data_IF_702427856450
#
_entry.id   IF_702427856450
#
_cell.length_a   1.000
_cell.length_b   1.000
_cell.length_c   1.000
_cell.angle_alpha   90.00
_cell.angle_beta   90.00
_cell.angle_gamma   90.00
#
_symmetry.space_group_name_H-M   'P 1'
#
loop_
_entity.id
_entity.type
_entity.pdbx_description
1 polymer ?
#
# COMPACT_ATOMS: atom_id res chain seq x y z
N UNK A 1 -14.68 58.27 13.57
CA UNK A 1 -14.18 58.01 14.78
C UNK A 1 -12.82 57.32 14.99
N UNK A 2 -11.82 58.14 14.82
CA UNK A 2 -10.48 57.89 15.63
C UNK A 2 -10.04 57.79 16.77
N UNK A 3 -9.46 56.72 17.25
CA UNK A 3 -8.65 56.20 18.18
C UNK A 3 -7.17 55.75 18.12
N UNK A 4 -6.37 56.01 17.80
CA UNK A 4 -4.62 55.36 17.88
C UNK A 4 -4.50 55.75 19.18
N UNK A 5 -3.97 54.20 19.61
CA UNK A 5 -2.72 54.04 20.72
C UNK A 5 -2.37 52.65 20.92
N UNK A 6 -1.83 52.09 20.25
CA UNK A 6 0.26 51.75 20.82
C UNK A 6 0.26 51.53 22.04
N UNK A 7 0.89 50.16 21.91
CA UNK A 7 1.59 49.18 22.81
C UNK A 7 2.48 48.39 22.32
N UNK A 8 3.18 49.05 22.10
CA UNK A 8 4.82 47.98 21.66
C UNK A 8 5.19 47.00 22.68
N UNK A 9 5.18 46.10 22.17
CA UNK A 9 5.91 44.39 23.08
C UNK A 9 6.60 43.65 22.29
N UNK A 10 8.01 43.99 21.45
CA UNK A 10 8.87 42.90 22.03
C UNK A 10 8.97 41.81 20.83
N UNK A 11 9.29 41.79 19.64
CA UNK A 11 10.12 41.08 18.73
C UNK A 11 11.47 40.52 19.38
N UNK A 12 11.49 39.40 20.47
CA UNK A 12 12.73 38.91 20.60
C UNK A 12 12.25 37.50 21.07
N UNK A 13 13.65 37.13 20.31
CA UNK A 13 13.68 35.71 20.84
C UNK A 13 12.87 34.71 19.43
N UNK A 14 14.07 34.90 18.22
CA UNK A 14 13.93 33.59 17.54
C UNK A 14 15.20 34.12 16.51
N UNK A 15 16.35 34.68 17.08
CA UNK A 15 17.15 34.91 16.20
C UNK A 15 18.44 34.07 16.77
N UNK A 16 18.76 33.82 17.96
CA UNK A 16 19.02 33.32 19.09
C UNK A 16 19.74 31.67 18.97
N UNK A 17 18.55 30.79 18.38
CA UNK A 17 18.68 29.64 18.42
C UNK A 17 19.42 28.96 16.77
N UNK A 18 19.73 29.69 16.27
CA UNK A 18 20.34 29.32 14.92
C UNK A 18 21.72 30.17 14.50
N UNK A 19 22.59 30.60 15.80
CA UNK A 19 23.84 30.92 15.35
C UNK A 19 24.70 30.02 15.84
N UNK A 20 24.31 29.14 17.61
CA UNK A 20 25.54 28.37 17.44
C UNK A 20 25.19 27.05 17.25
N UNK A 21 24.18 26.80 16.44
CA UNK A 21 24.19 25.46 15.24
C UNK A 21 25.26 25.53 14.33
N UNK A 22 24.73 26.75 13.55
CA UNK A 22 25.92 26.95 11.89
C UNK A 22 26.99 27.38 12.20
N UNK A 23 27.99 27.32 13.18
CA UNK A 23 29.31 27.84 13.85
C UNK A 23 30.08 26.39 14.09
N UNK A 24 28.98 25.43 14.59
CA UNK A 24 29.60 24.05 15.33
C UNK A 24 29.65 22.86 13.78
N UNK A 25 28.61 23.52 12.96
CA UNK A 25 28.43 22.38 11.82
C UNK A 25 29.56 22.85 10.93
N UNK A 26 30.81 24.37 10.37
CA UNK A 26 31.61 25.05 9.85
C UNK A 26 32.76 23.96 10.25
N UNK A 27 33.02 23.20 11.31
CA UNK A 27 33.92 22.71 11.71
C UNK A 27 34.68 21.53 11.25
N UNK A 28 33.96 20.84 10.52
CA UNK A 28 34.23 19.39 10.02
C UNK A 28 34.23 19.13 8.68
N UNK A 29 34.35 19.97 7.82
CA UNK A 29 34.16 19.28 6.50
C UNK A 29 35.46 18.24 5.76
N UNK A 30 35.53 17.94 4.64
CA UNK A 30 36.72 16.70 3.99
C UNK A 30 38.05 17.40 4.80
N UNK A 31 38.19 18.36 4.72
CA UNK A 31 39.27 18.79 5.03
C UNK A 31 39.98 18.20 6.77
N UNK A 32 39.02 18.02 7.40
CA UNK A 32 39.24 17.38 9.08
C UNK A 32 39.15 16.41 9.22
N UNK A 33 38.91 15.58 8.29
CA UNK A 33 39.22 13.48 8.26
C UNK A 33 40.79 13.83 7.60
N UNK A 34 41.31 14.89 6.48
CA UNK A 34 43.08 15.18 6.64
C UNK A 34 43.23 15.55 7.89
N UNK A 35 42.76 16.07 8.73
CA UNK A 35 43.29 17.05 10.35
C UNK A 35 43.22 15.74 11.00
N UNK A 36 42.54 15.09 10.70
CA UNK A 36 42.57 13.58 11.78
C UNK A 36 43.56 12.77 11.64
N UNK A 37 43.72 12.54 10.46
CA UNK A 37 44.60 11.83 9.78
C UNK A 37 46.18 12.57 10.13
N UNK A 38 46.75 13.11 9.85
CA UNK A 38 47.56 14.02 10.43
C UNK A 38 47.91 13.92 11.55
N UNK A 39 47.10 14.57 12.19
CA UNK A 39 47.28 14.14 13.87
C UNK A 39 47.57 12.94 14.48
N UNK A 40 46.58 11.53 13.56
CA UNK A 40 47.50 10.52 13.80
C UNK A 40 48.30 10.70 13.53
N UNK A 41 49.21 10.75 12.47
CA UNK A 41 50.84 10.68 11.42
C UNK A 41 51.64 11.13 12.52
N UNK A 42 51.08 12.20 13.26
CA UNK A 42 51.96 13.15 14.02
C UNK A 42 52.56 12.48 14.94
N UNK A 43 51.70 12.02 15.46
CA UNK A 43 51.43 10.98 16.83
C UNK A 43 52.03 9.51 16.52
N UNK A 44 52.37 8.93 15.36
CA UNK A 44 53.36 7.89 14.61
C UNK A 44 54.61 8.72 14.77
N UNK A 45 54.99 9.44 14.36
CA UNK A 45 56.01 10.17 13.66
C UNK A 45 56.95 10.54 15.08
N UNK A 46 55.80 10.99 16.50
CA UNK A 46 56.37 11.61 17.81
C UNK A 46 56.96 9.75 18.18
N UNK A 47 55.98 8.46 18.03
CA UNK A 47 56.74 7.22 18.79
C UNK A 47 57.97 6.99 18.39
N UNK A 48 58.39 7.34 16.84
CA UNK A 48 59.00 7.07 15.85
C UNK A 48 60.41 8.16 16.49
N UNK A 49 60.51 9.41 16.99
CA UNK A 49 61.21 10.09 17.02
C UNK A 49 61.69 9.56 18.79
N UNK A 50 60.74 9.34 19.51
CA UNK A 50 61.27 8.29 20.82
C UNK A 50 62.25 7.35 20.29
N UNK A 51 61.87 6.54 19.75
CA UNK A 51 62.74 5.60 19.35
C UNK A 51 64.23 5.52 18.90
N UNK A 52 63.85 6.79 18.15
CA UNK A 52 65.53 7.08 17.72
C UNK A 52 66.33 8.06 18.44
N UNK A 53 65.57 9.00 19.41
CA UNK A 53 66.06 9.84 20.29
C UNK A 53 67.05 8.43 21.57
N UNK A 54 66.30 7.88 21.68
CA UNK A 54 66.59 6.96 22.97
C UNK A 54 67.92 6.13 22.20
N UNK A 55 68.47 6.28 20.68
CA UNK A 55 69.04 5.01 20.51
C UNK A 55 70.46 5.61 20.02
N UNK A 56 70.30 7.22 19.64
CA UNK A 56 71.18 8.28 19.31
C UNK A 56 71.94 9.50 20.29
N UNK A 57 71.02 9.70 21.04
CA UNK A 57 71.84 10.10 22.15
C UNK A 57 72.52 9.70 23.15
N UNK A 58 72.27 8.58 23.95
CA UNK A 58 73.24 7.83 24.67
C UNK A 58 75.24 7.61 24.30
N UNK A 59 74.97 7.50 22.75
CA UNK A 59 75.90 8.19 21.92
C UNK A 59 77.04 9.41 21.73
N UNK A 60 76.14 10.44 21.94
CA UNK A 60 77.05 11.52 22.18
C UNK A 60 77.20 12.40 22.81
N UNK A 61 76.90 11.72 24.41
CA UNK A 61 77.25 12.20 25.82
C UNK A 61 76.25 13.24 26.61
N UNK A 62 74.68 12.90 26.65
CA UNK A 62 74.00 12.88 27.55
C UNK A 62 74.06 12.52 28.96
N UNK A 63 73.62 12.56 30.44
CA UNK A 63 73.15 11.89 31.06
C UNK A 63 71.92 10.76 30.48
N UNK A 64 71.80 9.52 30.71
CA UNK A 64 70.97 8.66 30.71
C UNK A 64 69.53 8.97 31.33
N UNK A 65 69.54 9.58 32.51
CA UNK A 65 67.96 10.17 33.12
C UNK A 65 67.46 11.30 31.90
N UNK A 66 68.16 12.12 31.43
CA UNK A 66 67.73 12.78 30.29
C UNK A 66 66.95 12.42 29.17
N UNK A 67 67.74 11.87 28.80
CA UNK A 67 67.35 10.97 27.42
C UNK A 67 66.21 9.36 27.57
N UNK A 68 66.09 9.45 29.18
CA UNK A 68 65.23 8.49 29.19
C UNK A 68 63.68 9.37 29.77
N UNK A 69 64.06 10.74 30.35
CA UNK A 69 62.43 11.49 30.14
C UNK A 69 61.85 12.04 28.61
N UNK A 70 63.10 12.63 28.05
CA UNK A 70 62.60 13.00 26.31
C UNK A 70 62.26 12.02 25.69
N UNK A 71 62.48 10.99 25.83
CA UNK A 71 62.07 9.82 25.25
C UNK A 71 60.61 9.38 25.96
N UNK A 72 60.38 9.17 27.01
CA UNK A 72 58.97 9.07 27.55
C UNK A 72 58.21 10.09 27.20
N UNK A 73 58.31 11.20 27.52
CA UNK A 73 57.79 12.50 26.98
C UNK A 73 57.15 12.00 25.17
N UNK A 74 58.13 12.28 24.12
CA UNK A 74 57.68 11.84 23.10
C UNK A 74 56.63 10.40 22.51
N UNK A 75 57.01 9.60 23.34
CA UNK A 75 56.21 8.36 23.38
C UNK A 75 54.64 8.21 24.05
N UNK A 76 54.57 9.30 25.25
CA UNK A 76 53.43 9.10 25.81
C UNK A 76 52.60 10.35 25.11
N UNK A 77 53.35 11.51 24.32
CA UNK A 77 53.11 12.43 23.48
C UNK A 77 52.23 11.37 22.73
N UNK A 78 52.89 11.08 21.91
CA UNK A 78 52.15 10.57 20.31
C UNK A 78 51.20 9.21 21.32
N UNK A 79 51.53 8.45 21.99
CA UNK A 79 49.88 7.70 22.06
C UNK A 79 48.63 8.60 22.61
N UNK A 80 48.79 9.71 23.09
CA UNK A 80 47.77 10.32 23.44
C UNK A 80 47.28 11.15 22.09
N UNK A 81 47.65 11.62 21.22
CA UNK A 81 47.44 12.14 19.91
C UNK A 81 46.66 11.12 19.10
N UNK A 82 47.22 10.14 19.30
CA UNK A 82 46.79 8.56 18.30
C UNK A 82 45.05 8.53 18.96
N UNK A 83 45.28 8.36 20.18
CA UNK A 83 44.02 8.12 20.94
C UNK A 83 43.11 9.34 20.87
N UNK A 84 43.13 10.45 20.99
CA UNK A 84 42.09 11.19 20.69
C UNK A 84 42.05 11.35 18.79
N UNK A 85 42.68 10.92 18.20
CA UNK A 85 42.25 11.20 17.17
C UNK A 85 41.58 9.70 16.82
N UNK A 86 41.51 8.81 17.23
CA UNK A 86 40.69 7.48 16.72
C UNK A 86 39.30 8.14 17.76
N UNK A 87 39.51 8.79 18.75
CA UNK A 87 38.19 8.87 19.58
C UNK A 87 37.57 10.20 19.06
N UNK A 88 37.99 10.99 18.31
CA UNK A 88 37.65 11.70 17.64
C UNK A 88 37.09 11.58 16.28
N UNK A 89 37.27 10.83 16.06
CA UNK A 89 36.72 10.01 14.35
C UNK A 89 35.51 8.97 14.60
N UNK A 90 35.47 8.01 15.79
CA UNK A 90 34.47 7.23 16.59
C UNK A 90 33.23 8.45 16.92
N UNK A 91 33.33 9.73 17.45
CA UNK A 91 32.62 10.03 18.16
C UNK A 91 31.58 11.10 16.85
N UNK A 92 32.50 11.32 15.92
CA UNK A 92 32.17 11.96 14.62
C UNK A 92 31.67 11.31 13.60
N UNK A 93 31.88 9.75 13.43
CA UNK A 93 31.05 9.10 12.78
C UNK A 93 29.88 8.37 13.32
N UNK A 94 29.35 8.18 14.62
CA UNK A 94 28.32 8.21 15.19
C UNK A 94 27.14 9.41 15.11
N UNK A 95 27.95 10.02 15.26
CA UNK A 95 27.36 11.42 16.08
C UNK A 95 26.80 11.94 13.92
N UNK A 96 27.37 11.92 12.70
CA UNK A 96 26.90 12.27 11.63
C UNK A 96 26.23 11.04 11.18
N UNK A 97 25.97 9.89 11.25
CA UNK A 97 25.03 8.38 11.25
C UNK A 97 23.74 9.10 11.59
N UNK A 98 23.75 9.50 12.97
CA UNK A 98 22.39 9.95 13.91
C UNK A 98 21.86 10.92 12.67
N UNK A 99 23.21 12.08 12.87
CA UNK A 99 21.98 13.46 11.87
C UNK A 99 21.43 13.42 10.78
N UNK A 100 22.38 12.18 10.36
CA UNK A 100 21.51 11.68 8.55
C UNK A 100 20.41 10.98 8.82
N UNK A 101 19.89 10.21 9.71
CA UNK A 101 18.86 9.63 10.02
C UNK A 101 18.03 10.40 10.79
N UNK A 102 18.46 11.48 11.46
CA UNK A 102 17.16 12.70 11.83
C UNK A 102 17.04 13.72 11.09
N UNK A 103 17.69 14.10 9.93
CA UNK A 103 17.66 14.86 8.88
C UNK A 103 16.96 13.99 7.74
N UNK A 104 17.03 12.62 7.67
CA UNK A 104 16.40 12.15 6.41
C UNK A 104 14.74 11.92 7.01
N UNK A 105 14.74 11.95 8.14
CA UNK A 105 13.35 11.61 9.00
C UNK A 105 12.91 13.19 8.86
N UNK A 106 13.51 14.27 9.29
CA UNK A 106 12.95 15.59 9.22
C UNK A 106 12.04 16.07 7.62
N UNK A 107 13.34 15.66 6.57
CA UNK A 107 13.13 15.33 5.18
C UNK A 107 11.62 14.75 4.83
N UNK A 108 11.03 13.87 5.20
CA UNK A 108 10.17 13.24 5.08
C UNK A 108 8.90 13.95 5.55
N UNK A 109 9.04 14.28 6.83
CA UNK A 109 8.21 15.01 7.48
C UNK A 109 7.65 16.60 6.94
N UNK A 110 8.65 17.01 6.55
CA UNK A 110 8.59 18.65 6.02
C UNK A 110 8.26 17.92 4.89
N UNK A 111 7.90 17.19 3.92
CA UNK A 111 7.49 16.98 2.58
C UNK A 111 6.33 16.63 2.72
N UNK A 112 5.89 15.84 3.39
CA UNK A 112 3.99 15.89 4.45
C UNK A 112 3.97 16.83 4.45
N UNK A 113 4.24 17.52 5.27
CA UNK A 113 3.66 18.86 5.99
C UNK A 113 3.38 19.87 4.74
N UNK A 114 4.47 20.54 4.00
CA UNK A 114 4.35 21.34 3.04
C UNK A 114 3.04 20.73 1.87
N UNK A 115 3.14 19.23 1.75
CA UNK A 115 2.11 18.76 0.54
C UNK A 115 0.60 19.28 1.38
N UNK A 116 0.10 18.85 2.66
CA UNK A 116 -0.93 19.22 3.24
C UNK A 116 -0.81 20.79 3.46
N UNK A 117 -0.06 21.67 3.67
CA UNK A 117 -0.19 23.11 3.60
C UNK A 117 -0.95 23.50 2.27
N UNK A 118 0.08 22.65 1.49
CA UNK A 118 -0.52 23.83 -0.14
C UNK A 118 -2.06 22.74 -0.55
N UNK A 119 -2.08 21.78 -0.24
CA UNK A 119 -3.73 21.22 -0.46
C UNK A 119 -4.81 22.01 0.39
N UNK A 120 -4.72 22.18 1.79
CA UNK A 120 -5.72 23.15 2.44
C UNK A 120 -5.74 24.22 2.07
N UNK A 121 -5.02 24.45 1.63
CA UNK A 121 -5.36 26.52 0.73
C UNK A 121 -6.70 26.39 -0.41
N UNK A 122 -6.54 24.89 -0.88
CA UNK A 122 -7.50 24.73 -2.00
C UNK A 122 -8.79 24.03 -1.89
N UNK A 123 -8.23 23.12 -0.77
CA UNK A 123 -9.47 22.02 -0.50
C UNK A 123 -10.05 22.31 0.74
N UNK A 124 -11.33 22.15 0.81
CA UNK A 124 -11.82 21.97 2.23
C UNK A 124 -11.34 21.29 3.24
N UNK A 125 -11.30 21.24 4.80
CA UNK A 125 -10.33 20.91 5.56
C UNK A 125 -10.90 19.26 5.65
N UNK A 126 -12.48 19.08 5.77
CA UNK A 126 -13.12 17.66 5.73
C UNK A 126 -12.70 16.51 4.31
N UNK A 127 -12.84 17.28 3.53
CA UNK A 127 -12.27 16.53 1.84
C UNK A 127 -10.93 16.48 1.94
N UNK A 128 -10.03 17.36 2.80
CA UNK A 128 -8.31 17.07 2.90
C UNK A 128 -8.45 15.84 3.59
N UNK A 129 -8.75 15.72 4.85
CA UNK A 129 -9.23 15.32 5.66
C UNK A 129 -9.25 13.41 5.24
N UNK A 130 -10.48 13.28 4.11
CA UNK A 130 -10.89 12.12 3.91
C UNK A 130 -9.88 11.60 2.42
N UNK A 131 -9.15 12.32 1.61
CA UNK A 131 -8.45 12.35 0.91
C UNK A 131 -7.00 11.81 1.55
N UNK A 132 -6.51 12.63 2.44
CA UNK A 132 -5.78 11.78 3.51
C UNK A 132 -5.39 10.77 3.99
N UNK A 133 -6.52 10.19 4.59
CA UNK A 133 -6.89 8.97 5.30
C UNK A 133 -7.13 7.72 4.55
N UNK A 134 -7.81 8.01 3.67
CA UNK A 134 -8.29 7.28 2.17
C UNK A 134 -7.34 7.22 0.66
N UNK A 135 -6.17 7.70 0.65
CA UNK A 135 -5.09 7.93 -0.12
C UNK A 135 -3.62 8.17 0.60
N UNK A 136 -3.41 9.04 0.99
CA UNK A 136 -1.87 9.39 1.45
C UNK A 136 -1.17 8.58 2.77
N UNK A 137 -2.16 8.54 3.13
CA UNK A 137 -2.17 7.67 4.58
C UNK A 137 -2.07 6.04 4.65
N UNK A 138 -2.44 5.18 3.44
CA UNK A 138 -2.43 4.41 3.19
C UNK A 138 -0.78 3.51 2.60
N UNK A 139 -1.15 2.50 3.24
CA UNK A 139 0.58 1.33 3.14
C UNK A 139 0.25 0.41 2.44
N UNK A 140 -1.10 -0.06 2.01
CA UNK A 140 -1.35 -1.23 1.01
C UNK A 140 -2.51 -0.40 -0.42
N UNK A 141 -2.03 -0.81 -1.08
CA UNK A 141 -3.00 -0.81 -2.73
C UNK A 141 -3.10 -2.35 -2.67
N UNK A 142 -4.44 -2.15 -4.05
CA UNK A 142 -5.21 -3.56 -4.52
C UNK A 142 -4.52 -3.50 -6.10
N UNK A 143 -4.37 -4.00 -6.90
CA UNK A 143 -4.19 -3.98 -8.12
C UNK A 143 -4.31 -5.33 -8.74
N UNK A 144 -4.60 -5.05 -9.79
CA UNK A 144 -5.39 -5.88 -10.88
C UNK A 144 -6.38 -6.78 -10.27
N UNK A 145 -7.81 -5.93 -9.82
CA UNK A 145 -8.65 -7.20 -9.13
C UNK A 145 -9.59 -7.37 -10.06
N UNK A 146 -9.61 -8.52 -10.26
CA UNK A 146 -10.65 -9.14 -11.25
C UNK A 146 -12.19 -9.39 -10.57
N UNK A 147 -13.09 -9.84 -11.11
CA UNK A 147 -14.37 -10.20 -10.47
C UNK A 147 -15.33 -10.88 -11.98
N UNK A 148 -15.40 -12.21 -11.79
CA UNK A 148 -16.07 -12.93 -12.56
C UNK A 148 -17.42 -13.61 -12.28
N UNK A 149 -18.50 -13.32 -12.89
CA UNK A 149 -19.65 -13.78 -12.19
C UNK A 149 -20.06 -14.55 -13.65
N UNK A 150 -20.11 -15.97 -13.26
CA UNK A 150 -20.76 -16.83 -14.21
C UNK A 150 -22.32 -17.19 -13.53
N UNK A 151 -23.31 -16.16 -14.15
CA UNK A 151 -24.86 -16.94 -14.16
C UNK A 151 -25.03 -18.12 -14.52
N UNK A 152 -26.01 -19.10 -14.30
CA UNK A 152 -26.29 -20.31 -14.87
C UNK A 152 -27.82 -20.00 -13.62
N UNK A 153 -28.31 -21.10 -15.19
CA UNK A 153 -30.01 -21.50 -14.43
C UNK A 153 -30.11 -23.13 -13.94
N UNK A 154 -30.99 -22.82 -12.49
CA UNK A 154 -30.88 -23.75 -11.72
C UNK A 154 -31.20 -25.10 -12.73
N UNK A 155 -30.10 -26.07 -12.21
CA UNK A 155 -30.17 -27.25 -13.04
C UNK A 155 -31.82 -28.13 -12.37
N UNK A 156 -32.30 -28.99 -13.13
CA UNK A 156 -33.52 -29.70 -12.34
C UNK A 156 -32.83 -30.85 -11.42
N UNK A 157 -31.78 -31.06 -11.34
CA UNK A 157 -30.86 -31.91 -9.95
C UNK A 157 -31.00 -30.88 -8.59
N UNK A 158 -30.20 -29.89 -9.06
CA UNK A 158 -30.59 -29.12 -7.46
C UNK A 158 -31.41 -28.79 -7.61
N UNK A 159 -32.87 -28.16 -8.11
CA UNK A 159 -33.85 -27.89 -8.19
C UNK A 159 -35.04 -28.78 -7.12
N UNK A 160 -33.96 -30.40 -7.36
CA UNK A 160 -35.26 -31.03 -6.63
C UNK A 160 -34.07 -31.01 -5.09
N UNK A 161 -32.80 -30.92 -4.91
CA UNK A 161 -32.41 -31.22 -4.01
C UNK A 161 -32.17 -30.12 -2.46
N UNK A 162 -32.94 -28.40 -3.52
CA UNK A 162 -33.28 -27.46 -2.55
C UNK A 162 -34.92 -27.74 -2.20
N UNK A 163 -35.78 -28.64 -2.51
CA UNK A 163 -37.00 -28.89 -3.25
C UNK A 163 -38.17 -27.84 -3.32
N UNK A 164 -37.19 -26.89 -4.55
CA UNK A 164 -37.87 -26.00 -5.49
C UNK A 164 -38.62 -26.35 -6.10
N UNK A 165 -39.51 -25.72 -6.38
CA UNK A 165 -40.84 -26.19 -7.89
C UNK A 165 -40.32 -25.06 -9.06
N UNK A 166 -41.52 -25.48 -10.30
CA UNK A 166 -40.34 -25.42 -11.02
C UNK A 166 -40.46 -23.50 -11.45
N UNK A 167 -41.66 -22.86 -10.75
CA UNK A 167 -42.00 -21.30 -10.80
C UNK A 167 -40.89 -20.83 -10.18
N UNK A 168 -40.56 -21.54 -9.07
CA UNK A 168 -39.26 -20.58 -7.79
C UNK A 168 -38.10 -20.78 -8.98
N UNK A 169 -37.61 -21.63 -9.33
CA UNK A 169 -36.46 -21.93 -10.23
C UNK A 169 -36.34 -21.20 -11.06
N UNK A 170 -37.38 -20.98 -11.73
CA UNK A 170 -37.68 -20.06 -13.14
C UNK A 170 -37.25 -18.32 -12.81
N UNK A 171 -37.01 -18.07 -11.24
CA UNK A 171 -37.02 -16.90 -11.18
C UNK A 171 -35.66 -16.50 -10.28
N UNK A 172 -35.19 -17.54 -10.42
CA UNK A 172 -33.83 -17.58 -9.54
C UNK A 172 -32.52 -18.18 -10.45
N UNK A 173 -31.55 -17.60 -10.69
CA UNK A 173 -30.29 -17.81 -11.19
C UNK A 173 -28.74 -17.92 -9.97
N UNK A 174 -28.58 -19.56 -10.65
CA UNK A 174 -26.70 -19.72 -9.74
C UNK A 174 -26.06 -19.00 -10.12
N UNK A 175 -25.05 -18.37 -9.31
CA UNK A 175 -23.91 -17.33 -9.18
C UNK A 175 -22.99 -17.83 -9.12
N UNK A 176 -22.08 -18.42 -9.84
CA UNK A 176 -20.20 -18.15 -9.39
C UNK A 176 -19.57 -17.14 -9.41
N UNK A 177 -18.98 -16.91 -8.51
CA UNK A 177 -18.72 -15.47 -8.39
C UNK A 177 -16.34 -15.61 -7.94
N UNK A 178 -15.96 -15.69 -8.76
CA UNK A 178 -14.69 -15.79 -8.61
C UNK A 178 -13.97 -14.21 -9.12
N UNK A 179 -13.28 -13.79 -7.40
CA UNK A 179 -12.38 -12.50 -7.16
C UNK A 179 -11.23 -13.03 -7.02
N UNK A 180 -10.77 -11.94 -7.14
CA UNK A 180 -9.00 -12.17 -7.67
C UNK A 180 -8.45 -10.54 -7.37
N UNK A 181 -7.31 -10.57 -6.60
CA UNK A 181 -6.24 -9.29 -6.80
C UNK A 181 -4.89 -10.01 -6.02
N UNK A 182 -4.34 -8.82 -6.60
CA UNK A 182 -3.20 -8.38 -5.44
C UNK A 182 -2.80 -7.53 -4.68
N UNK A 183 -2.18 -7.54 -3.43
CA UNK A 183 -2.45 -6.71 -2.19
C UNK A 183 -0.65 -6.61 -2.64
N UNK A 184 -0.43 -4.91 -2.05
CA UNK A 184 0.97 -4.45 -2.39
C UNK A 184 1.14 -3.78 -1.40
N UNK A 185 1.94 -4.08 -0.33
CA UNK A 185 2.47 -3.26 1.13
C UNK A 185 3.50 -2.14 0.56
N UNK A 186 3.27 -0.95 0.44
CA UNK A 186 3.99 -0.19 -0.09
C UNK A 186 5.14 0.89 1.01
N UNK A 187 4.98 0.39 2.16
CA UNK A 187 5.85 0.32 3.46
C UNK A 187 7.20 0.15 3.56
N UNK A 188 8.06 0.26 3.97
CA UNK A 188 9.52 -0.42 4.40
C UNK A 188 9.22 -1.72 5.63
N UNK A 189 8.02 -1.98 6.21
CA UNK A 189 7.17 -2.58 7.44
C UNK A 189 7.13 -3.69 6.83
N UNK A 190 6.66 -4.98 7.37
CA UNK A 190 6.23 -6.05 7.34
C UNK A 190 4.87 -5.51 8.14
N UNK A 191 3.36 -5.13 7.30
CA UNK A 191 2.34 -5.52 7.67
C UNK A 191 1.75 -6.68 8.64
N UNK A 192 1.80 -6.38 9.94
CA UNK A 192 1.56 -7.84 10.75
C UNK A 192 -0.09 -7.82 11.06
N UNK A 193 -0.57 -8.68 10.75
CA UNK A 193 -2.00 -9.25 11.33
C UNK A 193 -3.01 -8.90 10.23
N UNK A 194 -2.78 -8.69 8.92
CA UNK A 194 -3.62 -7.95 8.14
C UNK A 194 -4.61 -9.12 7.60
N UNK A 195 -6.54 -8.39 8.23
CA UNK A 195 -7.33 -9.39 7.49
C UNK A 195 -7.41 -9.40 6.35
N UNK A 196 -7.42 -10.55 5.58
CA UNK A 196 -8.44 -11.55 4.07
C UNK A 196 -9.93 -11.93 4.74
N UNK A 197 -10.50 -11.10 4.32
CA UNK A 197 -12.05 -11.67 4.49
C UNK A 197 -12.98 -11.89 2.52
N UNK A 198 -13.40 -12.35 2.77
CA UNK A 198 -14.33 -12.64 1.54
C UNK A 198 -15.72 -13.10 2.37
N UNK A 199 -16.93 -12.62 1.66
CA UNK A 199 -18.67 -13.26 2.16
C UNK A 199 -19.37 -13.19 0.87
N UNK A 200 -20.10 -13.97 1.54
CA UNK A 200 -21.22 -14.56 0.49
C UNK A 200 -22.31 -14.39 0.43
N UNK A 201 -23.50 -13.87 0.26
CA UNK A 201 -24.87 -13.84 0.93
C UNK A 201 -25.64 -14.18 0.19
N UNK A 202 -27.07 -14.34 0.51
CA UNK A 202 -28.30 -14.44 -0.60
C UNK A 202 -29.03 -14.24 0.67
N UNK A 203 -30.36 -13.60 -0.32
CA UNK A 203 -31.90 -12.36 0.75
C UNK A 203 -32.66 -13.47 0.39
N UNK A 204 -32.69 -14.12 -0.25
CA UNK A 204 -33.85 -15.40 -0.97
C UNK A 204 -34.41 -16.21 0.27
N UNK A 205 -34.87 -16.79 -0.65
CA UNK A 205 -35.22 -18.74 0.53
C UNK A 205 -34.56 -19.18 1.22
N UNK A 206 -34.48 -19.21 2.63
CA UNK A 206 -33.64 -20.05 3.18
C UNK A 206 -33.11 -20.99 2.87
N UNK A 207 -33.75 -21.72 2.35
CA UNK A 207 -32.96 -23.23 1.42
C UNK A 207 -31.51 -22.89 0.77
N UNK A 208 -32.23 -21.36 -0.12
CA UNK A 208 -30.77 -21.40 -1.26
C UNK A 208 -29.42 -20.66 0.02
N UNK A 209 -29.80 -20.39 1.36
CA UNK A 209 -29.14 -19.55 2.17
C UNK A 209 -27.86 -20.68 2.89
N UNK A 210 -28.36 -22.36 3.00
CA UNK A 210 -27.77 -23.55 3.14
C UNK A 210 -26.68 -24.01 2.07
N UNK A 211 -27.56 -23.84 1.04
CA UNK A 211 -26.31 -23.88 0.01
C UNK A 211 -25.48 -23.25 -0.63
N UNK A 212 -25.30 -21.97 0.52
CA UNK A 212 -23.99 -21.23 -0.11
C UNK A 212 -22.83 -21.58 0.08
N UNK A 213 -21.79 -21.07 -0.79
CA UNK A 213 -20.18 -22.08 -0.60
C UNK A 213 -19.52 -21.01 -0.93
N UNK A 214 -18.33 -21.09 -0.34
CA UNK A 214 -17.09 -20.56 -0.84
C UNK A 214 -16.47 -21.55 -0.63
N UNK A 215 -15.62 -22.32 -2.03
CA UNK A 215 -15.20 -23.51 -1.82
C UNK A 215 -13.65 -23.69 -2.23
N UNK A 216 -12.87 -22.56 -2.80
CA UNK A 216 -11.87 -22.46 -3.39
C UNK A 216 -11.12 -20.71 -2.64
N UNK A 217 -10.16 -21.46 -2.05
CA UNK A 217 -9.32 -19.98 -1.40
C UNK A 217 -7.84 -19.87 -1.78
N UNK A 218 -7.04 -19.13 -2.44
CA UNK A 218 -5.92 -18.55 -2.64
C UNK A 218 -5.01 -17.65 -1.79
N UNK A 219 -4.24 -17.79 -0.89
CA UNK A 219 -3.74 -16.85 -0.63
C UNK A 219 -2.12 -16.96 -0.20
N UNK A 220 -1.71 -16.13 -0.89
CA UNK A 220 -0.16 -15.90 -1.02
C UNK A 220 -0.01 -17.11 -2.21
N UNK A 221 0.81 -18.32 -2.32
CA UNK A 221 1.25 -19.10 -3.12
C UNK A 221 0.65 -20.18 -1.99
N UNK A 222 -0.26 -20.55 -1.52
CA UNK A 222 -1.03 -21.32 -0.65
C UNK A 222 -2.63 -21.36 -1.12
N UNK A 223 -2.74 -22.75 -1.63
CA UNK A 223 -4.51 -22.99 -2.04
C UNK A 223 -4.91 -23.79 -0.75
N UNK A 224 -5.82 -23.47 -0.11
CA UNK A 224 -6.53 -23.49 0.98
C UNK A 224 -6.93 -24.82 0.41
N UNK A 225 -6.76 -25.99 1.27
CA UNK A 225 -7.50 -27.17 1.29
C UNK A 225 -8.82 -27.26 2.19
N UNK A 226 -10.23 -28.27 1.63
CA UNK A 226 -11.34 -27.62 1.88
C UNK A 226 -11.41 -27.56 3.62
N UNK A 227 -11.25 -28.70 4.10
CA UNK A 227 -10.86 -28.85 5.75
C UNK A 227 -10.49 -27.86 6.32
N UNK A 228 -9.43 -27.04 5.63
CA UNK A 228 -9.01 -25.86 6.14
C UNK A 228 -10.30 -24.81 6.14
N UNK A 229 -10.29 -24.38 5.16
CA UNK A 229 -11.38 -23.65 3.93
C UNK A 229 -12.80 -23.54 5.33
N UNK A 230 -12.99 -25.23 6.10
CA UNK A 230 -14.24 -24.96 6.65
C UNK A 230 -13.73 -24.59 8.14
N UNK A 231 -12.81 -24.68 8.46
CA UNK A 231 -12.27 -23.93 9.81
C UNK A 231 -12.20 -22.10 9.89
N UNK A 232 -12.50 -21.93 8.70
CA UNK A 232 -11.88 -20.16 8.78
C UNK A 232 -13.56 -19.76 8.01
N UNK A 233 -14.38 -20.37 7.35
CA UNK A 233 -15.64 -20.13 7.18
C UNK A 233 -16.93 -20.11 8.47
N UNK A 234 -17.14 -19.08 8.81
CA UNK A 234 -18.24 -18.85 9.78
C UNK A 234 -19.56 -18.56 9.46
N UNK A 235 -20.64 -18.39 9.75
CA UNK A 235 -22.45 -17.78 9.55
C UNK A 235 -21.76 -16.03 9.77
N UNK A 236 -21.61 -15.23 8.70
CA UNK A 236 -21.36 -13.76 9.23
C UNK A 236 -22.92 -13.23 10.17
N UNK A 237 -22.48 -12.05 10.48
CA UNK A 237 -23.64 -10.76 11.16
C UNK A 237 -25.22 -10.92 10.52
N UNK A 238 -25.85 -11.71 10.10
CA UNK A 238 -27.03 -11.76 9.49
C UNK A 238 -27.42 -12.95 9.03
N UNK A 239 -28.70 -13.24 8.34
CA UNK A 239 -29.56 -14.65 7.67
C UNK A 239 -28.90 -14.49 6.62
N UNK A 240 -28.55 -15.99 5.88
CA UNK A 240 -28.16 -16.20 4.88
C UNK A 240 -26.64 -15.22 4.56
N UNK A 241 -25.90 -15.56 5.35
CA UNK A 241 -24.02 -14.89 5.03
C UNK A 241 -23.30 -15.67 5.64
N UNK A 242 -22.29 -16.55 4.71
CA UNK A 242 -21.23 -16.89 5.28
C UNK A 242 -20.09 -15.97 4.64
N UNK A 243 -19.02 -16.56 5.89
CA UNK A 243 -18.23 -15.25 6.39
C UNK A 243 -16.42 -15.98 5.85
N UNK A 244 -15.76 -15.74 5.08
CA UNK A 244 -14.51 -16.58 5.32
C UNK A 244 -13.62 -15.08 5.78
N UNK A 245 -12.66 -15.15 7.13
CA UNK A 245 -11.76 -14.49 7.86
C UNK A 245 -10.43 -15.32 7.85
N UNK A 246 -9.37 -14.91 7.76
CA UNK A 246 -8.24 -15.10 8.58
C UNK A 246 -7.34 -14.18 8.22
N UNK A 247 -6.03 -14.00 8.69
CA UNK A 247 -4.79 -12.92 8.96
C UNK A 247 -4.20 -13.16 8.92
N UNK A 248 -3.05 -12.49 7.70
CA UNK A 248 -1.57 -12.86 7.27
C UNK A 248 -0.71 -12.03 6.95
N UNK A 249 0.47 -12.03 7.34
CA UNK A 249 1.32 -10.92 7.11
C UNK A 249 2.23 -10.59 6.08
N UNK A 250 1.95 -9.23 5.68
CA UNK A 250 1.93 -8.62 4.21
C UNK A 250 3.81 -8.02 4.05
N UNK A 251 4.51 -8.77 3.80
CA UNK A 251 5.74 -8.57 3.75
C UNK A 251 6.11 -7.04 2.70
N UNK A 252 7.12 -6.50 3.28
CA UNK A 252 7.15 -4.99 2.28
C UNK A 252 7.29 -5.74 0.76
N UNK A 253 6.53 -4.64 -0.53
CA UNK A 253 6.83 -5.10 -2.04
C UNK A 253 7.92 -4.02 -2.27
N UNK A 254 8.83 -3.65 -2.12
CA UNK A 254 9.49 -2.98 -3.00
C UNK A 254 10.20 -3.80 -3.85
N UNK A 255 10.17 -4.74 -3.31
CA UNK A 255 10.88 -6.18 -4.93
C UNK A 255 9.92 -6.45 -5.87
N UNK A 256 9.16 -5.78 -5.89
CA UNK A 256 7.93 -5.45 -6.84
C UNK A 256 6.81 -7.17 -6.65
N UNK A 257 7.22 -7.76 -5.56
CA UNK A 257 6.13 -8.96 -5.77
C UNK A 257 4.63 -8.46 -4.55
N UNK A 258 4.23 -8.82 -5.30
CA UNK A 258 2.80 -8.62 -4.42
C UNK A 258 2.30 -10.08 -3.78
N UNK A 259 1.39 -9.96 -3.06
CA UNK A 259 0.65 -10.84 -2.34
C UNK A 259 -0.83 -11.17 -2.93
N UNK A 260 -0.75 -12.78 -3.49
CA UNK A 260 -1.97 -12.62 -4.24
C UNK A 260 -3.08 -13.07 -3.66
N UNK A 261 -4.35 -12.89 -4.07
CA UNK A 261 -5.68 -13.37 -3.14
C UNK A 261 -6.91 -13.65 -4.29
N UNK A 262 -7.08 -14.74 -4.01
CA UNK A 262 -8.38 -15.61 -4.70
C UNK A 262 -9.21 -16.33 -4.05
N UNK A 263 -10.88 -16.34 -4.41
CA UNK A 263 -12.01 -16.72 -3.83
C UNK A 263 -12.54 -17.16 -5.12
N UNK A 264 -13.28 -18.07 -5.20
CA UNK A 264 -14.52 -18.85 -5.66
C UNK A 264 -15.66 -19.02 -4.52
N UNK A 265 -16.97 -18.49 -5.13
CA UNK A 265 -17.93 -18.64 -3.97
C UNK A 265 -19.45 -19.33 -4.91
N UNK A 266 -20.39 -19.22 -4.41
CA UNK A 266 -21.68 -19.72 -5.12
C UNK A 266 -22.50 -19.10 -4.33
N UNK A 267 -23.23 -17.93 -4.97
CA UNK A 267 -24.49 -17.36 -4.32
C UNK A 267 -25.80 -17.34 -5.54
N UNK A 268 -27.26 -17.18 -4.83
CA UNK A 268 -28.05 -17.27 -5.62
C UNK A 268 -29.12 -16.07 -5.95
N UNK A 269 -29.34 -15.75 -6.57
CA UNK A 269 -29.79 -14.15 -7.64
C UNK A 269 -30.77 -14.62 -8.32
N UNK A 270 -31.85 -13.28 -8.01
CA UNK A 270 -33.07 -12.97 -8.73
C UNK A 270 -32.43 -13.58 -10.81
N UNK A 271 -33.30 -13.29 -11.02
CA UNK A 271 -33.00 -13.25 -12.90
C UNK A 271 -33.30 -11.73 -13.01
N UNK A 272 -33.92 -11.03 -12.48
CA UNK A 272 -33.53 -9.31 -12.51
C UNK A 272 -32.85 -8.71 -11.47
N UNK A 273 -31.56 -8.52 -11.49
CA UNK A 273 -31.23 -8.13 -10.16
C UNK A 273 -29.59 -6.86 -10.52
N UNK A 274 -29.42 -6.31 -9.31
CA UNK A 274 -28.44 -5.16 -9.17
C UNK A 274 -27.28 -5.46 -8.42
N UNK A 275 -25.73 -5.35 -9.03
CA UNK A 275 -25.12 -5.50 -7.66
C UNK A 275 -24.45 -4.06 -7.74
N UNK A 276 -23.62 -3.98 -6.63
CA UNK A 276 -22.59 -3.20 -6.45
C UNK A 276 -20.92 -3.60 -6.52
N UNK A 277 -19.89 -3.78 -7.07
CA UNK A 277 -18.60 -3.87 -6.75
C UNK A 277 -17.68 -2.61 -6.10
N UNK A 278 -18.04 -2.21 -4.81
CA UNK A 278 -16.89 -1.45 -4.37
C UNK A 278 -15.70 -1.88 -3.78
N UNK A 279 -14.76 -1.00 -3.70
CA UNK A 279 -13.05 -1.35 -3.22
C UNK A 279 -13.46 -0.40 -1.65
N UNK A 280 -12.70 -0.86 -0.67
CA UNK A 280 -12.33 -0.27 0.61
C UNK A 280 -10.72 0.07 0.83
N UNK A 281 -9.86 -0.03 -0.22
CA UNK A 281 -8.55 -0.11 -0.47
C UNK A 281 -8.39 0.68 -1.50
N UNK A 282 -7.75 1.80 -1.62
CA UNK A 282 -7.20 2.03 -3.05
C UNK A 282 -6.81 0.96 -3.97
N UNK A 283 -7.43 1.41 -5.40
CA UNK A 283 -7.40 -0.11 -6.34
C UNK A 283 -6.69 1.06 -7.68
N UNK A 284 -6.44 -0.16 -8.36
CA UNK A 284 -5.68 0.16 -9.72
C UNK A 284 -5.83 -1.13 -10.49
N UNK A 285 -6.72 -0.84 -11.64
CA UNK A 285 -7.01 -1.72 -12.83
C UNK A 285 -7.94 -2.53 -12.47
N UNK A 286 -9.61 -2.23 -12.05
CA UNK A 286 -10.26 -3.37 -11.62
C UNK A 286 -11.34 -3.91 -13.37
N UNK A 287 -11.50 -5.17 -13.39
CA UNK A 287 -11.78 -5.81 -14.42
C UNK A 287 -13.02 -6.80 -14.09
N UNK A 288 -14.40 -6.75 -14.58
CA UNK A 288 -15.59 -6.92 -14.70
C UNK A 288 -15.79 -7.91 -15.35
N UNK A 289 -15.80 -9.50 -15.55
CA UNK A 289 -16.22 -10.42 -16.16
C UNK A 289 -18.02 -10.68 -16.06
N UNK A 290 -18.70 -11.06 -16.77
CA UNK A 290 -20.25 -11.53 -16.88
C UNK A 290 -20.75 -12.36 -17.58
N UNK A 291 -20.56 -13.65 -17.15
CA UNK A 291 -21.04 -14.76 -18.07
C UNK A 291 -22.91 -14.87 -17.60
N UNK A 292 -23.34 -15.51 -19.27
CA UNK A 292 -24.78 -15.28 -18.76
C UNK A 292 -25.46 -16.27 -19.75
N UNK A 293 -26.44 -16.84 -19.27
CA UNK A 293 -27.54 -18.14 -20.02
C UNK A 293 -28.10 -16.77 -21.29
N UNK A 294 -28.79 -17.77 -22.58
CA UNK A 294 -29.47 -17.43 -23.20
C UNK A 294 -30.79 -16.44 -22.75
N UNK A 295 -31.36 -15.26 -23.55
CA UNK A 295 -32.34 -14.39 -22.68
C UNK A 295 -32.06 -13.29 -21.63
N UNK A 296 -31.00 -13.47 -21.35
CA UNK A 296 -30.18 -11.92 -20.24
C UNK A 296 -29.57 -11.23 -20.91
N UNK A 297 -29.82 -9.80 -20.49
CA UNK A 297 -28.93 -8.92 -20.83
C UNK A 297 -28.01 -8.65 -19.81
N UNK A 298 -27.03 -7.97 -19.87
CA UNK A 298 -25.93 -7.53 -18.86
C UNK A 298 -25.71 -6.19 -19.16
N UNK A 299 -25.37 -5.58 -18.04
CA UNK A 299 -25.07 -4.41 -18.29
C UNK A 299 -24.20 -3.98 -17.39
N UNK A 300 -22.96 -3.08 -17.17
CA UNK A 300 -22.33 -2.52 -16.19
C UNK A 300 -22.18 -0.89 -16.79
N UNK A 301 -21.77 -0.32 -15.09
CA UNK A 301 -21.63 1.59 -15.30
C UNK A 301 -20.68 2.15 -13.58
N UNK A 302 -19.72 2.31 -14.24
CA UNK A 302 -18.63 2.76 -13.31
C UNK A 302 -19.22 4.03 -12.59
N UNK A 303 -19.39 3.32 -10.76
CA UNK A 303 -19.06 4.09 -9.58
C UNK A 303 -18.09 5.53 -9.48
N UNK A 304 -17.74 5.90 -10.48
CA UNK A 304 -16.51 6.42 -10.80
C UNK A 304 -16.44 7.70 -11.82
N UNK A 305 -15.48 8.39 -11.81
CA UNK A 305 -15.77 9.38 -13.11
C UNK A 305 -15.84 9.70 -14.29
N UNK A 306 -14.51 8.65 -14.27
CA UNK A 306 -14.31 7.79 -15.86
C UNK A 306 -15.29 6.60 -16.00
N UNK A 307 -15.30 6.64 -17.76
CA UNK A 307 -16.76 5.34 -17.77
C UNK A 307 -15.39 4.01 -17.95
N UNK A 308 -16.30 2.86 -17.98
CA UNK A 308 -16.00 1.57 -18.12
C UNK A 308 -15.47 1.29 -20.04
N UNK A 309 -14.25 1.13 -19.71
CA UNK A 309 -13.85 0.34 -21.00
C UNK A 309 -14.68 -1.13 -21.77
N UNK A 310 -15.44 -1.18 -22.28
CA UNK A 310 -15.62 -2.31 -22.55
C UNK A 310 -15.10 -3.15 -24.32
N UNK A 311 -14.84 -4.45 -24.06
CA UNK A 311 -14.32 -5.34 -25.12
C UNK A 311 -14.95 -5.66 -26.28
N UNK A 312 -14.82 -5.42 -27.22
CA UNK A 312 -15.76 -5.89 -28.67
C UNK A 312 -16.09 -7.38 -28.33
N UNK A 313 -17.49 -7.61 -27.91
CA UNK A 313 -18.20 -8.71 -27.94
C UNK A 313 -18.31 -9.51 -29.13
N UNK A 314 -17.72 -10.78 -29.54
CA UNK A 314 -17.75 -12.01 -30.05
C UNK A 314 -19.25 -12.20 -29.59
N UNK A 315 -20.54 -11.82 -30.76
CA UNK A 315 -21.23 -12.13 -30.90
C UNK A 315 -22.13 -13.82 -30.25
N UNK A 316 -20.95 -14.85 -30.69
CA UNK A 316 -21.20 -15.91 -29.79
C UNK A 316 -20.97 -16.73 -29.08
N UNK A 317 -20.32 -15.83 -28.26
CA UNK A 317 -19.70 -15.51 -26.76
C UNK A 317 -20.87 -14.71 -25.91
N UNK A 318 -21.55 -15.27 -25.28
CA UNK A 318 -22.66 -14.89 -24.04
C UNK A 318 -21.61 -14.74 -22.72
N UNK A 319 -20.92 -13.74 -22.98
CA UNK A 319 -19.73 -12.82 -21.67
C UNK A 319 -19.80 -11.62 -21.94
N UNK A 320 -19.63 -10.76 -21.31
CA UNK A 320 -19.60 -9.22 -21.15
C UNK A 320 -17.93 -8.81 -20.24
N UNK A 321 -17.26 -8.01 -20.98
CA UNK A 321 -16.12 -7.68 -20.22
C UNK A 321 -16.06 -6.51 -19.92
N UNK A 322 -15.46 -5.67 -18.64
CA UNK A 322 -16.01 -4.26 -18.80
C UNK A 322 -14.00 -4.16 -17.65
N UNK A 323 -13.78 -3.01 -18.21
CA UNK A 323 -12.21 -2.86 -17.45
C UNK A 323 -12.55 -1.12 -17.15
N UNK A 324 -11.78 -1.09 -15.36
CA UNK A 324 -11.47 0.31 -15.50
C UNK A 324 -10.32 0.53 -14.86
N UNK A 325 -9.46 1.32 -15.77
CA UNK A 325 -8.06 1.28 -15.93
C UNK A 325 -7.43 2.58 -15.23
N UNK A 326 -7.94 2.58 -14.29
CA UNK A 326 -7.99 4.43 -13.87
C UNK A 326 -8.03 4.21 -11.94
N UNK A 327 -7.20 4.85 -11.12
CA UNK A 327 -7.25 4.66 -9.93
C UNK A 327 -8.23 4.87 -9.57
N UNK A 328 -9.02 3.69 -8.85
CA UNK A 328 -10.14 3.80 -7.79
C UNK A 328 -9.92 3.81 -6.08
N UNK A 329 -10.79 5.51 -5.99
CA UNK A 329 -10.61 5.16 -4.62
C UNK A 329 -11.72 3.98 -3.53
N UNK A 330 -11.43 4.63 -2.24
CA UNK A 330 -12.24 3.53 -1.93
C UNK A 330 -13.62 4.28 -1.64
N UNK A 331 -14.81 3.28 -1.46
CA UNK A 331 -15.98 3.66 -2.18
C UNK A 331 -16.63 3.65 -3.36
N UNK A 332 -15.63 3.44 -4.40
CA UNK A 332 -15.77 4.09 -5.90
C UNK A 332 -15.62 2.54 -6.10
N UNK A 333 -16.20 2.38 -7.62
CA UNK A 333 -15.97 0.29 -7.93
C UNK A 333 -16.95 0.62 -9.45
N UNK A 334 -17.43 -0.22 -9.34
CA UNK A 334 -18.51 -0.51 -10.43
C UNK A 334 -19.64 -1.09 -10.26
N UNK A 335 -21.08 -0.83 -10.50
CA UNK A 335 -22.50 -0.97 -10.78
C UNK A 335 -22.56 -2.16 -11.59
N UNK A 336 -23.82 -3.19 -11.86
CA UNK A 336 -23.82 -4.40 -12.75
C UNK A 336 -25.16 -4.94 -12.89
N UNK A 337 -25.83 -5.15 -13.77
CA UNK A 337 -27.43 -5.39 -13.74
C UNK A 337 -27.16 -6.37 -14.59
N UNK A 338 -28.47 -7.57 -14.26
CA UNK A 338 -29.02 -8.26 -15.65
C UNK A 338 -30.33 -8.58 -15.21
N UNK A 339 -31.14 -8.29 -16.64
CA UNK A 339 -32.44 -9.03 -16.54
C UNK A 339 -33.04 -9.72 -17.64
N UNK A 340 -34.06 -10.48 -18.03
CA UNK A 340 -34.91 -11.16 -18.89
C UNK A 340 -34.60 -9.80 -20.39
N UNK A 341 -34.01 -10.51 -21.57
CA UNK A 341 -33.89 -9.53 -22.58
C UNK A 341 -35.57 -9.32 -23.08
N UNK A 342 -35.71 -8.25 -23.75
CA UNK A 342 -36.97 -8.28 -24.06
C UNK A 342 -37.00 -9.03 -25.26
N UNK A 343 -38.32 -9.55 -25.62
CA UNK A 343 -38.76 -10.57 -26.52
C UNK A 343 -38.49 -9.12 -28.39
N UNK A 344 -37.47 -9.62 -29.22
CA UNK A 344 -37.58 -8.99 -30.21
C UNK A 344 -38.88 -8.12 -30.73
N UNK A 345 -39.00 -6.85 -30.77
CA UNK A 345 -40.11 -7.00 -31.29
C UNK A 345 -40.12 -6.85 -32.83
N UNK A 346 -40.87 -7.85 -33.80
CA UNK A 346 -40.65 -8.44 -35.06
C UNK A 346 -40.18 -7.21 -35.96
N UNK A 347 -39.03 -7.45 -36.54
CA UNK A 347 -38.82 -5.88 -37.49
C UNK A 347 -39.66 -6.19 -38.42
N UNK A 348 -41.03 -4.89 -38.50
CA UNK A 348 -42.00 -4.73 -39.97
C UNK A 348 -41.38 -4.88 -40.79
N UNK A 349 -41.70 -5.77 -41.84
CA UNK A 349 -41.54 -5.83 -43.27
C UNK A 349 -41.51 -4.40 -43.64
N UNK A 350 -40.59 -4.08 -44.31
CA UNK A 350 -40.54 -2.41 -45.08
C UNK A 350 -42.01 -2.37 -45.56
N UNK A 351 -42.76 -1.46 -45.49
CA UNK A 351 -43.99 -1.32 -46.27
C UNK A 351 -43.24 -0.73 -47.62
N UNK A 352 -43.84 -1.93 -48.43
CA UNK A 352 -43.75 -1.43 -49.98
C UNK A 352 -43.93 -0.10 -50.48
N UNK A 353 -43.20 0.29 -51.13
CA UNK A 353 -43.55 1.78 -51.72
C UNK A 353 -44.44 1.65 -52.68
N UNK A 354 -45.47 1.29 -52.75
CA UNK A 354 -46.47 1.47 -54.06
C UNK A 354 -47.84 1.65 -53.06
N UNK A 355 -48.37 3.36 -53.48
CA UNK A 355 -49.51 4.44 -53.39
C UNK A 355 -49.30 5.47 -53.31
N UNK A 356 -48.98 6.09 -54.20
CA UNK A 356 -49.21 7.06 -54.94
C UNK A 356 -49.65 6.93 -56.15
N UNK A 357 -51.05 7.15 -56.38
CA UNK A 357 -51.87 7.44 -57.22
C UNK A 357 -52.36 8.80 -56.94
#
# INVERSE_FOLDING_TARGET
MTINASDKESSKDDSDVNITSKETLKFWDSEDKIFLIEVFTAGFVSILLSKLLSYVLPKISSPELVTTIISLFFKEAGVALMIAAALGYTVESMTRKKQNEEFKVFQQEVSKDVLSAVFKKIIPDLIFKEVKRSVLDQALIKRDASMSYELSEITDELAAQLGLSDSEKNKILVCDVTTTHILYNLSDLEIKNHPIRCGVSCDLDPRLQEALEIHEATIGDNELSHDEMKKLISYGKGRGVKEFETTVNLPSTKDGKGFKVSFCSRTFKKYDDTEVWTTLTPTEYMELEIGFPLGIEVGAKSNHPEDLESDRQNPNVRRKKYKLNHGVFPYQGITFWWHKSKPEKPKQPFASADDRE
#
